data_IF_093706897906
#
_entry.id   IF_093706897906
#
_cell.length_a   1.000
_cell.length_b   1.000
_cell.length_c   1.000
_cell.angle_alpha   90.00
_cell.angle_beta   90.00
_cell.angle_gamma   90.00
#
_symmetry.space_group_name_H-M   'P 1'
#
loop_
_entity.id
_entity.type
_entity.pdbx_description
1 polymer ?
#
# COMPACT_ATOMS: atom_id res chain seq x y z
N UNK A 1 -26.25 -35.27 4.75
CA UNK A 1 -25.77 -33.43 4.64
C UNK A 1 -24.91 -33.00 5.76
N UNK A 2 -23.63 -32.86 5.76
CA UNK A 2 -22.95 -32.08 6.42
C UNK A 2 -21.30 -32.04 6.21
N UNK A 3 -21.38 -30.99 5.19
CA UNK A 3 -19.84 -30.18 5.36
C UNK A 3 -19.57 -29.45 6.19
N UNK A 4 -18.61 -29.43 7.13
CA UNK A 4 -18.16 -28.57 8.28
C UNK A 4 -17.65 -27.42 7.30
N UNK A 5 -17.90 -26.67 7.51
CA UNK A 5 -17.80 -24.73 7.16
C UNK A 5 -16.28 -24.06 7.02
N UNK A 6 -16.14 -23.87 5.59
CA UNK A 6 -15.18 -23.90 5.21
C UNK A 6 -14.79 -21.85 5.10
N UNK A 7 -14.42 -21.63 6.82
CA UNK A 7 -14.26 -20.31 7.14
C UNK A 7 -12.86 -20.74 7.38
N UNK A 8 -11.87 -20.63 5.91
CA UNK A 8 -10.02 -20.31 6.31
C UNK A 8 -10.46 -18.72 6.08
N UNK A 9 -10.32 -18.29 7.38
CA UNK A 9 -10.38 -16.52 7.72
C UNK A 9 -8.73 -16.57 7.80
N UNK A 10 -8.11 -17.01 6.88
CA UNK A 10 -6.48 -16.81 6.86
C UNK A 10 -6.29 -15.38 7.32
N UNK A 11 -5.91 -14.90 8.76
CA UNK A 11 -5.63 -13.64 9.36
C UNK A 11 -4.11 -13.23 8.49
N UNK A 12 -4.65 -12.49 7.72
CA UNK A 12 -3.43 -11.74 6.74
C UNK A 12 -2.07 -12.18 7.24
N UNK A 13 -1.34 -12.59 6.47
CA UNK A 13 0.03 -12.46 6.85
C UNK A 13 0.64 -11.16 7.11
N UNK A 14 1.88 -11.64 8.27
CA UNK A 14 2.53 -10.41 8.50
C UNK A 14 3.17 -9.65 7.14
N UNK A 15 3.14 -8.78 7.05
CA UNK A 15 3.60 -7.98 5.50
C UNK A 15 2.82 -7.99 4.35
N UNK A 16 1.53 -8.86 4.54
CA UNK A 16 0.27 -8.83 3.53
C UNK A 16 0.01 -7.16 3.13
N UNK A 17 -0.16 -6.99 1.80
CA UNK A 17 -0.68 -6.02 1.61
C UNK A 17 -2.34 -5.81 1.76
N UNK A 18 -2.79 -4.78 2.71
CA UNK A 18 -4.16 -4.52 3.13
C UNK A 18 -5.20 -3.95 1.76
N UNK A 19 -4.20 -2.65 1.48
CA UNK A 19 -4.99 -1.75 0.64
C UNK A 19 -3.56 -1.14 -0.42
N UNK A 20 -3.61 -0.74 -1.69
CA UNK A 20 -2.64 -0.04 -2.63
C UNK A 20 -3.05 0.43 -3.18
N UNK A 21 -2.39 2.02 -3.59
CA UNK A 21 -3.32 2.61 -4.72
C UNK A 21 -1.89 3.62 -5.45
N UNK A 22 -2.07 3.77 -6.55
CA UNK A 22 -0.62 4.64 -7.09
C UNK A 22 -1.25 5.31 -8.29
N UNK A 23 -0.47 6.31 -7.84
CA UNK A 23 -1.32 7.51 -9.36
C UNK A 23 0.24 8.47 -9.79
N UNK A 24 -0.22 8.73 -10.84
CA UNK A 24 0.93 9.73 -11.57
C UNK A 24 0.82 10.94 -11.14
N UNK A 25 2.03 11.69 -10.84
CA UNK A 25 1.64 13.35 -10.58
C UNK A 25 2.59 14.29 -11.39
N UNK A 26 2.71 15.44 -11.54
CA UNK A 26 3.84 16.59 -12.26
C UNK A 26 4.36 16.93 -11.26
N UNK A 27 5.43 16.88 -10.69
CA UNK A 27 6.13 18.29 -9.70
C UNK A 27 6.63 18.89 -11.06
N UNK A 28 6.76 19.95 -11.12
CA UNK A 28 7.66 21.05 -11.44
C UNK A 28 7.22 20.65 -12.90
N UNK A 29 8.35 19.80 -13.21
CA UNK A 29 8.90 19.50 -15.00
C UNK A 29 8.78 17.86 -15.06
N UNK A 30 8.86 17.41 -13.94
CA UNK A 30 8.95 15.62 -14.15
C UNK A 30 8.05 15.33 -13.28
N UNK A 31 7.74 14.10 -13.83
CA UNK A 31 6.69 13.31 -13.95
C UNK A 31 7.07 11.75 -12.97
N UNK A 32 6.57 11.87 -11.63
CA UNK A 32 6.26 11.09 -10.85
C UNK A 32 5.08 9.94 -10.52
N UNK A 33 5.87 9.05 -10.35
CA UNK A 33 4.45 7.61 -9.74
C UNK A 33 4.92 7.99 -8.06
N UNK A 34 3.90 8.19 -7.63
CA UNK A 34 4.10 7.51 -5.92
C UNK A 34 2.52 6.27 -5.73
N UNK A 35 3.62 5.33 -4.85
CA UNK A 35 2.72 4.91 -4.63
C UNK A 35 2.86 4.86 -3.23
N UNK A 36 1.32 3.97 -2.30
CA UNK A 36 1.28 4.20 -1.06
C UNK A 36 0.01 2.49 -1.20
N UNK A 37 0.54 2.18 0.35
CA UNK A 37 -0.07 0.71 0.69
C UNK A 37 -0.21 0.45 2.08
N UNK A 38 -1.09 -0.02 2.43
CA UNK A 38 -1.68 -0.08 3.82
C UNK A 38 -0.83 -1.87 4.12
N UNK A 39 -0.27 -2.24 5.11
CA UNK A 39 0.83 -3.60 5.21
C UNK A 39 -0.24 -3.92 6.78
N UNK A 40 -0.06 -4.36 6.43
CA UNK A 40 -0.65 -6.02 7.89
C UNK A 40 0.88 -5.90 8.39
N UNK A 41 1.02 -5.51 9.90
CA UNK A 41 2.06 -5.82 11.17
C UNK A 41 1.41 -6.90 12.12
N UNK A 42 3.07 -7.14 12.89
CA UNK A 42 2.46 -8.07 14.08
C UNK A 42 1.39 -7.46 14.97
N UNK A 43 0.81 -8.76 15.64
CA UNK A 43 -0.06 -7.89 16.66
C UNK A 43 -1.33 -7.28 16.51
N UNK A 44 -1.64 -7.17 14.90
CA UNK A 44 -3.28 -7.03 14.34
C UNK A 44 -2.80 -5.26 13.92
N UNK A 45 -1.64 -4.69 14.25
CA UNK A 45 -1.35 -3.66 13.64
C UNK A 45 -1.41 -2.72 12.04
N UNK A 46 -1.60 -1.94 11.79
CA UNK A 46 -1.54 -1.70 10.15
C UNK A 46 -0.10 -0.25 10.11
N UNK A 47 0.58 -0.67 9.11
CA UNK A 47 1.44 0.32 8.82
C UNK A 47 1.15 1.25 7.46
N UNK A 48 0.99 2.02 7.19
CA UNK A 48 1.53 3.00 5.35
C UNK A 48 2.80 3.24 5.46
N UNK A 49 3.01 2.75 4.30
CA UNK A 49 3.91 3.03 3.65
C UNK A 49 4.03 3.58 2.11
N UNK A 50 5.06 4.29 1.58
CA UNK A 50 5.15 4.58 0.11
C UNK A 50 6.21 4.61 -0.29
N UNK A 51 6.19 4.34 -1.86
CA UNK A 51 7.16 4.85 -2.85
C UNK A 51 6.85 5.78 -3.65
N UNK A 52 8.29 6.39 -4.08
CA UNK A 52 8.19 6.82 -5.44
C UNK A 52 9.07 6.70 -6.75
N UNK A 53 8.56 6.79 -7.66
CA UNK A 53 8.97 6.26 -9.02
C UNK A 53 9.33 7.27 -9.94
N UNK A 54 10.61 7.62 -10.65
CA UNK A 54 10.92 8.23 -11.32
C UNK A 54 11.10 7.89 -13.10
N UNK A 55 9.91 7.85 -14.16
CA UNK A 55 10.20 7.13 -15.42
C UNK A 55 10.19 5.29 -15.58
N UNK A 56 9.98 4.72 -14.03
CA UNK A 56 10.12 3.18 -13.58
C UNK A 56 11.33 2.97 -13.09
N UNK A 57 12.60 3.89 -12.68
CA UNK A 57 13.19 3.93 -12.12
C UNK A 57 12.90 4.26 -10.12
N UNK A 58 12.96 3.42 -9.10
CA UNK A 58 12.85 3.79 -7.85
C UNK A 58 13.62 4.48 -7.26
N UNK A 59 13.38 5.87 -6.93
CA UNK A 59 13.82 7.00 -6.41
C UNK A 59 13.88 6.83 -4.97
N UNK A 60 12.80 6.37 -4.30
CA UNK A 60 12.47 5.86 -3.13
C UNK A 60 11.77 4.57 -2.86
N UNK A 61 12.56 3.71 -2.04
CA UNK A 61 11.40 2.40 -1.64
C UNK A 61 10.58 2.90 -0.74
N UNK A 62 9.92 1.78 -0.29
CA UNK A 62 8.94 1.18 0.69
C UNK A 62 9.33 2.14 2.03
N UNK A 63 8.82 3.02 2.19
CA UNK A 63 8.88 3.64 3.32
C UNK A 63 7.77 4.34 4.32
N UNK A 64 7.89 4.18 5.76
CA UNK A 64 7.12 4.34 6.66
C UNK A 64 6.70 5.97 6.02
N UNK A 65 5.52 5.26 6.29
CA UNK A 65 4.75 7.18 6.03
C UNK A 65 3.58 7.01 5.00
N UNK A 66 2.58 7.90 5.26
CA UNK A 66 0.79 8.30 4.74
C UNK A 66 0.83 9.40 3.91
N UNK A 67 1.43 9.33 2.73
CA UNK A 67 1.36 10.13 1.99
C UNK A 67 0.07 10.26 0.93
N UNK A 68 -0.64 9.11 1.08
CA UNK A 68 -2.09 9.30 0.00
C UNK A 68 -2.72 10.78 0.73
N UNK A 69 -2.95 10.60 2.04
CA UNK A 69 -3.66 11.94 2.49
C UNK A 69 -3.15 13.40 1.55
N UNK A 70 -1.80 13.68 1.12
CA UNK A 70 -1.49 15.12 0.57
C UNK A 70 -1.83 14.67 -0.99
N UNK A 71 -2.23 13.51 -1.31
CA UNK A 71 -1.99 13.41 -3.21
C UNK A 71 -3.64 12.83 -3.71
N UNK A 72 -4.67 12.56 -2.38
CA UNK A 72 -5.62 12.62 -2.76
C UNK A 72 -5.72 10.57 -3.35
N UNK A 73 -4.71 9.82 -3.09
CA UNK A 73 -5.07 8.68 -3.05
C UNK A 73 -6.41 7.77 -2.38
N UNK A 74 -7.07 7.70 -2.98
CA UNK A 74 -8.28 6.70 -2.47
C UNK A 74 -7.38 5.30 -1.71
N UNK A 75 -7.59 5.33 -0.27
CA UNK A 75 -6.77 4.07 -0.05
C UNK A 75 -7.14 3.87 1.45
N UNK A 76 -8.45 4.45 1.93
CA UNK A 76 -8.60 4.54 3.37
C UNK A 76 -10.13 3.93 3.08
#
# INVERSE_FOLDING_TARGET
>A
MDLPANDDQQEPEVGSIIKQASMTTRIHQTIYTLESRIIQQPGGMTRSEYRVLLERDVIKDWTEGDVAQYFGLDIY
#
